data_IF_047782118766
#
_entry.id   IF_047782118766
#
_cell.length_a   1.000
_cell.length_b   1.000
_cell.length_c   1.000
_cell.angle_alpha   90.00
_cell.angle_beta   90.00
_cell.angle_gamma   90.00
#
_symmetry.space_group_name_H-M   'P 1'
#
loop_
_entity.id
_entity.type
_entity.pdbx_description
1 polymer ?
#
# COMPACT_ATOMS: atom_id res chain seq x y z
N UNK A 1 -20.04 -2.82 -27.74
CA UNK A 1 -19.17 -1.34 -26.70
C UNK A 1 -21.02 -1.62 -26.51
N UNK A 2 -22.02 -0.95 -27.59
CA UNK A 2 -23.17 -0.05 -27.46
C UNK A 2 -24.02 -1.00 -26.37
N UNK A 3 -23.89 -2.40 -26.42
CA UNK A 3 -24.95 -3.42 -25.73
C UNK A 3 -24.43 -3.07 -23.74
N UNK A 4 -22.77 -3.28 -23.88
CA UNK A 4 -22.65 -3.21 -22.44
C UNK A 4 -23.04 -1.66 -21.85
N UNK A 5 -22.81 -0.64 -22.40
CA UNK A 5 -23.41 0.61 -21.77
C UNK A 5 -24.55 0.46 -21.64
N UNK A 6 -26.00 -0.09 -22.50
CA UNK A 6 -27.44 0.07 -21.96
C UNK A 6 -27.56 -1.01 -20.85
N UNK A 7 -26.89 -2.18 -20.95
CA UNK A 7 -26.79 -3.06 -20.04
C UNK A 7 -26.44 -2.96 -18.27
N UNK A 8 -25.42 -1.89 -18.63
CA UNK A 8 -24.81 -1.43 -17.01
C UNK A 8 -25.70 -0.75 -16.51
N UNK A 9 -26.68 0.55 -17.54
CA UNK A 9 -28.00 1.39 -17.16
C UNK A 9 -28.86 0.84 -16.60
N UNK A 10 -29.18 -0.65 -17.28
CA UNK A 10 -30.41 -1.30 -16.71
C UNK A 10 -30.13 -1.64 -15.44
N UNK A 11 -28.65 -2.29 -15.11
CA UNK A 11 -28.53 -2.92 -13.72
C UNK A 11 -28.27 -1.58 -12.57
N UNK A 12 -28.02 -0.35 -13.39
CA UNK A 12 -27.42 0.66 -12.29
C UNK A 12 -29.45 1.07 -11.58
N UNK A 13 -30.11 1.19 -12.67
CA UNK A 13 -31.92 1.39 -11.77
C UNK A 13 -32.35 0.32 -10.80
N UNK A 14 -31.92 -0.73 -10.83
CA UNK A 14 -32.11 -1.95 -10.09
C UNK A 14 -31.74 -1.93 -8.86
N UNK A 15 -30.18 -0.89 -8.57
CA UNK A 15 -29.76 -1.22 -7.44
C UNK A 15 -30.38 -0.64 -6.05
N UNK A 16 -31.42 0.04 -6.06
CA UNK A 16 -32.15 0.91 -5.16
C UNK A 16 -33.36 -0.40 -4.90
N UNK A 17 -33.52 -1.43 -5.82
CA UNK A 17 -34.42 -2.74 -5.80
C UNK A 17 -34.52 -2.99 -3.90
N UNK A 18 -35.80 -3.14 -3.18
CA UNK A 18 -35.85 -3.46 -1.97
C UNK A 18 -35.70 -4.92 -1.93
N UNK A 19 -35.93 -5.63 -2.77
CA UNK A 19 -35.52 -7.12 -2.77
C UNK A 19 -34.18 -7.78 -2.59
N UNK A 20 -33.70 -8.16 -1.68
CA UNK A 20 -32.38 -8.71 -1.59
C UNK A 20 -31.78 -9.56 -2.29
N UNK A 21 -32.55 -10.37 -2.82
CA UNK A 21 -32.04 -11.34 -3.84
C UNK A 21 -31.52 -10.71 -5.23
N UNK A 22 -32.69 -10.24 -5.72
CA UNK A 22 -32.31 -9.20 -6.79
C UNK A 22 -31.45 -8.61 -6.56
N UNK A 23 -31.31 -7.56 -5.59
CA UNK A 23 -30.09 -6.67 -5.22
C UNK A 23 -28.33 -7.79 -5.47
N UNK A 24 -28.57 -8.90 -4.70
CA UNK A 24 -27.32 -9.58 -4.83
C UNK A 24 -27.25 -10.35 -6.09
N UNK A 25 -28.04 -10.48 -6.70
CA UNK A 25 -28.38 -11.04 -8.38
C UNK A 25 -27.68 -10.05 -9.20
N UNK A 26 -27.81 -8.34 -9.05
CA UNK A 26 -27.31 -7.35 -10.11
C UNK A 26 -26.17 -7.04 -9.27
N UNK A 27 -25.71 -6.94 -8.25
CA UNK A 27 -24.37 -6.73 -7.57
C UNK A 27 -23.35 -7.53 -7.89
N UNK A 28 -23.64 -8.97 -8.02
CA UNK A 28 -22.58 -9.92 -8.42
C UNK A 28 -22.09 -9.67 -9.75
N UNK A 29 -23.68 -9.56 -10.83
CA UNK A 29 -23.65 -9.41 -11.97
C UNK A 29 -22.59 -7.95 -12.47
N UNK A 30 -22.82 -6.55 -11.32
CA UNK A 30 -21.94 -5.25 -11.44
C UNK A 30 -20.47 -5.89 -11.67
N UNK A 31 -20.18 -6.86 -10.08
CA UNK A 31 -18.47 -7.07 -10.06
C UNK A 31 -18.53 -7.88 -10.93
N UNK A 32 -19.08 -8.37 -11.96
CA UNK A 32 -18.19 -9.58 -12.94
C UNK A 32 -17.51 -8.14 -13.61
N UNK A 33 -18.00 -7.53 -13.91
CA UNK A 33 -17.25 -6.44 -15.11
C UNK A 33 -16.13 -5.99 -14.39
N UNK A 34 -15.77 -6.28 -12.97
CA UNK A 34 -14.36 -5.63 -12.88
C UNK A 34 -14.17 -4.66 -12.42
N UNK A 35 -13.25 -3.98 -12.45
CA UNK A 35 -12.50 -2.55 -11.94
C UNK A 35 -13.37 -1.55 -13.18
N UNK A 36 -13.08 -2.15 -14.20
CA UNK A 36 -13.24 -0.77 -15.64
C UNK A 36 -14.84 -0.13 -15.07
N UNK A 37 -15.67 -0.82 -14.38
CA UNK A 37 -16.96 -0.51 -14.12
C UNK A 37 -16.58 0.79 -12.82
N UNK A 38 -15.68 1.26 -12.08
CA UNK A 38 -15.75 1.71 -11.16
C UNK A 38 -15.86 3.46 -11.44
N UNK A 39 -15.59 3.68 -12.40
CA UNK A 39 -15.68 5.18 -12.83
C UNK A 39 -17.39 5.78 -13.27
N UNK A 40 -17.91 4.73 -13.81
CA UNK A 40 -19.65 4.78 -13.72
C UNK A 40 -20.37 4.37 -12.37
N UNK A 41 -19.68 3.58 -11.38
CA UNK A 41 -20.23 3.26 -9.83
C UNK A 41 -19.98 5.23 -9.38
N UNK A 42 -19.09 5.26 -9.52
CA UNK A 42 -18.78 6.53 -8.84
C UNK A 42 -19.51 7.64 -9.44
N UNK A 43 -19.72 7.75 -10.51
CA UNK A 43 -20.73 8.81 -11.13
C UNK A 43 -22.48 8.79 -11.18
N UNK A 44 -22.58 7.13 -10.56
CA UNK A 44 -23.97 6.82 -10.01
C UNK A 44 -23.68 7.27 -8.82
N UNK A 45 -22.80 7.00 -8.13
CA UNK A 45 -22.61 7.86 -6.54
C UNK A 45 -23.12 9.15 -6.07
N UNK A 46 -21.80 9.84 -7.25
CA UNK A 46 -22.35 11.37 -7.06
C UNK A 46 -23.90 12.09 -7.62
N UNK A 47 -24.98 10.77 -8.11
CA UNK A 47 -25.95 11.54 -8.68
C UNK A 47 -27.06 10.85 -7.33
N UNK A 48 -26.77 9.88 -6.83
CA UNK A 48 -27.61 9.61 -5.80
C UNK A 48 -27.98 10.25 -4.37
N UNK A 49 -29.19 9.90 -4.09
CA UNK A 49 -29.23 10.74 -3.19
C UNK A 49 -30.10 9.83 -1.97
N UNK A 50 -30.44 8.30 -2.25
CA UNK A 50 -30.59 7.50 -1.31
C UNK A 50 -29.07 7.45 -0.95
N UNK A 51 -29.72 7.10 0.90
CA UNK A 51 -28.87 6.57 1.54
C UNK A 51 -28.50 4.87 1.37
N UNK A 52 -29.22 4.13 1.26
CA UNK A 52 -29.10 2.69 0.72
C UNK A 52 -28.54 2.30 -0.30
N UNK A 53 -29.03 3.33 -1.34
CA UNK A 53 -28.15 3.07 -2.79
C UNK A 53 -26.61 3.91 -2.83
N UNK A 54 -26.11 4.61 -2.00
CA UNK A 54 -25.17 4.68 -1.78
C UNK A 54 -24.24 3.73 -1.14
N UNK A 55 -24.39 3.55 0.25
CA UNK A 55 -23.68 2.46 1.09
C UNK A 55 -23.90 1.40 0.18
N UNK A 56 -24.88 0.41 -1.26
CA UNK A 56 -24.49 -0.27 -1.66
C UNK A 56 -23.69 -0.02 -2.85
N UNK A 57 -23.49 1.20 -3.45
CA UNK A 57 -22.33 1.64 -4.53
C UNK A 57 -21.14 1.54 -3.91
N UNK A 58 -21.07 1.92 -2.60
CA UNK A 58 -20.37 2.40 -2.14
C UNK A 58 -19.14 0.51 -1.65
N UNK A 59 -19.95 -0.09 -1.36
CA UNK A 59 -19.44 -1.59 -0.93
C UNK A 59 -19.03 -2.24 -2.40
N UNK A 60 -19.78 -1.95 -3.56
CA UNK A 60 -19.44 -2.51 -4.66
C UNK A 60 -18.02 -2.02 -5.34
N UNK A 61 -17.61 -0.75 -5.25
CA UNK A 61 -16.89 0.06 -5.29
C UNK A 61 -15.49 -0.84 -4.64
N UNK A 62 -16.20 -0.74 -3.11
CA UNK A 62 -15.06 -1.22 -2.40
C UNK A 62 -14.25 -2.94 -2.64
N UNK A 63 -15.51 -3.61 -3.02
CA UNK A 63 -15.32 -5.35 -3.24
C UNK A 63 -14.47 -5.17 -4.84
N UNK A 64 -14.63 -4.63 -5.47
CA UNK A 64 -14.17 -3.79 -6.65
C UNK A 64 -12.43 -4.51 -6.76
N UNK A 65 -12.34 -2.94 -6.16
CA UNK A 65 -11.02 -2.38 -5.45
C UNK A 65 -10.10 -3.75 -4.65
N UNK A 66 -10.96 -4.13 -3.86
CA UNK A 66 -10.40 -5.08 -2.78
C UNK A 66 -9.82 -6.41 -3.81
N UNK A 67 -10.46 -7.12 -4.57
CA UNK A 67 -10.36 -8.04 -6.04
C UNK A 67 -8.64 -7.73 -6.21
N UNK A 68 -8.95 -6.31 -6.85
CA UNK A 68 -7.85 -5.64 -7.35
C UNK A 68 -6.92 -5.83 -6.73
N UNK A 69 -6.41 -6.01 -5.72
CA UNK A 69 -5.61 -5.63 -4.59
C UNK A 69 -5.33 -6.76 -4.40
N UNK A 70 -5.81 -8.29 -4.17
CA UNK A 70 -5.99 -9.48 -3.96
C UNK A 70 -5.10 -9.79 -4.93
N UNK A 71 -5.47 -9.79 -6.37
CA UNK A 71 -4.94 -10.01 -7.27
C UNK A 71 -3.47 -9.49 -7.51
N UNK A 72 -2.95 -8.09 -7.49
CA UNK A 72 -1.91 -7.72 -7.47
C UNK A 72 -0.79 -8.22 -6.35
N UNK A 73 -1.40 -8.68 -5.21
CA UNK A 73 -0.53 -9.06 -4.39
C UNK A 73 0.02 -10.15 -4.74
N UNK A 74 -1.29 -11.01 -5.22
CA UNK A 74 -0.97 -12.85 -5.63
C UNK A 74 0.13 -12.54 -6.65
N UNK A 75 0.20 -11.62 -7.53
CA UNK A 75 0.92 -11.48 -8.82
C UNK A 75 2.43 -10.55 -8.22
N UNK A 76 2.09 -10.12 -7.42
CA UNK A 76 3.98 -9.40 -6.70
C UNK A 76 4.40 -10.68 -5.89
N UNK A 77 3.64 -11.04 -4.74
CA UNK A 77 3.78 -12.18 -4.28
C UNK A 77 4.90 -13.57 -5.39
N UNK A 78 4.33 -13.61 -6.41
CA UNK A 78 4.62 -14.84 -7.08
C UNK A 78 5.87 -14.39 -7.95
N UNK A 79 6.62 -13.19 -7.51
CA UNK A 79 8.16 -12.64 -8.35
C UNK A 79 9.07 -13.70 -7.31
N UNK A 80 9.78 -13.93 -8.20
CA UNK A 80 11.49 -14.60 -7.31
C UNK A 80 12.07 -14.00 -6.19
N UNK A 81 12.17 -12.27 -6.38
CA UNK A 81 12.45 -11.23 -4.96
C UNK A 81 11.41 -10.04 -4.85
N UNK A 82 10.27 -10.22 -4.32
CA UNK A 82 9.54 -9.27 -4.04
C UNK A 82 9.68 -8.15 -3.47
N UNK A 83 9.72 -7.15 -3.95
CA UNK A 83 10.01 -5.81 -2.89
C UNK A 83 9.05 -5.05 -1.97
N UNK A 84 9.39 -5.20 -0.96
CA UNK A 84 8.43 -4.66 -0.16
C UNK A 84 7.67 -3.92 0.04
N UNK A 85 8.26 -2.37 -0.35
CA UNK A 85 7.96 -1.49 -0.57
C UNK A 85 7.30 -1.72 -2.37
N UNK A 86 7.19 -1.80 -3.35
CA UNK A 86 6.45 -2.39 -3.98
C UNK A 86 4.55 -3.03 -3.65
N UNK A 87 4.87 -4.26 -3.00
CA UNK A 87 3.62 -4.53 -1.77
C UNK A 87 3.18 -3.76 -0.93
N UNK A 88 3.76 -2.78 0.12
CA UNK A 88 3.47 -1.64 0.51
C UNK A 88 2.44 -0.76 -0.19
N UNK A 89 3.10 -0.24 -1.47
CA UNK A 89 2.66 0.85 -2.71
C UNK A 89 1.15 0.01 -2.87
N UNK A 90 1.08 -1.35 -3.14
CA UNK A 90 -0.40 -1.47 -3.36
C UNK A 90 -1.22 -1.36 -2.81
N UNK A 91 -1.09 -1.85 -1.48
CA UNK A 91 -2.12 -0.90 -0.07
C UNK A 91 -1.98 0.01 0.13
N UNK A 92 -1.08 0.74 -0.15
CA UNK A 92 -1.19 2.42 0.30
C UNK A 92 -2.32 2.92 -1.10
N UNK A 93 -2.52 2.36 -2.29
CA UNK A 93 -3.20 2.57 -3.88
C UNK A 93 -4.50 2.49 -3.44
N UNK A 94 -4.89 0.96 -2.76
CA UNK A 94 -6.24 1.27 -2.10
C UNK A 94 -6.65 2.02 -1.37
N UNK A 95 -5.81 2.41 -0.59
CA UNK A 95 -6.20 3.23 0.43
C UNK A 95 -6.60 4.73 -0.04
N UNK A 96 -5.39 4.91 -1.42
CA UNK A 96 -5.53 6.57 -1.79
C UNK A 96 -5.34 6.09 -3.21
N UNK A 97 -6.63 5.76 -3.83
CA UNK A 97 -6.63 5.82 -5.37
C UNK A 97 -6.24 6.75 -6.01
N UNK A 98 -6.06 7.79 -5.49
CA UNK A 98 -5.85 9.01 -6.44
C UNK A 98 -4.44 9.45 -6.39
N UNK A 99 -3.45 8.54 -5.17
CA UNK A 99 -2.00 8.99 -4.83
C UNK A 99 -1.24 8.87 -6.11
N UNK A 100 -0.26 9.82 -6.40
CA UNK A 100 0.63 9.82 -7.27
C UNK A 100 1.65 8.55 -6.49
N UNK A 101 1.94 7.21 -6.84
CA UNK A 101 3.03 6.38 -6.59
C UNK A 101 4.13 7.11 -6.66
N UNK A 102 4.62 7.26 -8.19
CA UNK A 102 5.53 7.89 -8.39
C UNK A 102 6.85 8.71 -7.81
N UNK A 103 6.06 9.42 -7.05
CA UNK A 103 6.20 10.88 -5.72
C UNK A 103 7.05 9.66 -4.63
N UNK A 104 6.26 8.88 -4.06
CA UNK A 104 6.60 7.86 -3.09
C UNK A 104 7.90 7.49 -3.56
N UNK A 105 8.18 6.72 -5.01
CA UNK A 105 9.42 5.85 -5.42
C UNK A 105 10.36 7.17 -6.00
N UNK A 106 10.13 8.28 -6.27
CA UNK A 106 11.39 9.30 -6.25
C UNK A 106 11.91 9.61 -4.52
N UNK A 107 10.92 9.90 -3.68
CA UNK A 107 11.09 9.81 -2.25
C UNK A 107 11.98 9.13 -1.65
N UNK A 108 11.48 7.49 -2.21
CA UNK A 108 12.97 6.16 -1.84
C UNK A 108 13.95 6.46 -2.23
N UNK A 109 13.99 6.60 -3.81
CA UNK A 109 15.35 7.24 -4.45
C UNK A 109 16.08 7.74 -4.16
N UNK A 110 15.44 9.51 -3.51
CA UNK A 110 16.25 10.20 -3.29
C UNK A 110 16.95 9.73 -1.77
N UNK A 111 15.95 8.97 -0.62
CA UNK A 111 17.01 8.93 0.26
C UNK A 111 18.17 7.18 0.44
N UNK A 112 17.80 6.43 -0.84
CA UNK A 112 18.65 5.36 -1.15
C UNK A 112 19.83 6.14 -1.78
N UNK A 113 19.82 7.03 -2.40
CA UNK A 113 21.18 7.77 -2.98
C UNK A 113 22.04 8.43 -2.10
N UNK A 114 21.30 9.01 -1.33
CA UNK A 114 21.66 9.69 0.24
C UNK A 114 22.33 9.03 1.04
N UNK A 115 22.36 7.89 0.76
CA UNK A 115 22.72 6.99 2.08
C UNK A 115 24.04 6.39 1.05
N UNK A 116 23.55 6.29 -0.20
CA UNK A 116 24.55 5.00 -0.71
C UNK A 116 25.92 5.81 -0.82
N UNK A 117 26.09 6.90 -0.85
CA UNK A 117 26.76 8.11 -0.97
C UNK A 117 27.62 8.38 0.40
N UNK A 118 27.06 8.02 1.45
CA UNK A 118 27.74 7.53 2.48
C UNK A 118 28.63 6.50 2.95
N UNK A 119 28.13 5.36 2.08
CA UNK A 119 28.55 4.12 2.18
C UNK A 119 29.76 3.68 1.59
N UNK A 120 30.54 2.77 2.06
CA UNK A 120 31.69 2.22 1.12
C UNK A 120 31.78 1.06 1.65
N UNK A 121 32.73 0.00 1.55
CA UNK A 121 32.93 -1.24 1.80
C UNK A 121 33.96 -1.78 2.72
N UNK A 122 34.17 -0.54 4.11
CA UNK A 122 35.23 -0.81 5.14
C UNK A 122 34.48 -0.87 5.70
N UNK A 123 33.04 -0.43 6.00
CA UNK A 123 32.25 0.08 7.19
C UNK A 123 31.57 -1.05 7.78
N UNK A 124 31.71 -1.36 8.90
CA UNK A 124 31.24 -2.74 9.86
C UNK A 124 29.87 -2.70 9.70
N UNK A 125 29.06 -3.64 10.13
CA UNK A 125 27.29 -3.67 9.96
C UNK A 125 27.04 -2.68 11.16
N UNK A 126 27.96 -2.10 12.34
CA UNK A 126 27.47 -1.42 13.16
C UNK A 126 27.08 0.14 11.92
N UNK A 127 28.65 0.20 11.93
CA UNK A 127 28.67 2.09 11.09
C UNK A 127 27.78 1.90 9.84
N UNK A 128 27.48 0.76 9.40
CA UNK A 128 26.76 1.05 7.97
C UNK A 128 24.86 1.22 8.77
N UNK A 129 24.58 0.47 10.07
CA UNK A 129 23.41 0.61 10.62
C UNK A 129 23.39 2.38 11.37
N UNK A 130 24.46 2.85 11.20
CA UNK A 130 24.45 4.51 12.23
C UNK A 130 24.32 5.65 10.46
N UNK A 131 24.95 4.66 9.73
CA UNK A 131 25.07 5.40 8.34
C UNK A 131 23.19 6.13 8.41
N UNK A 132 22.45 4.71 8.10
CA UNK A 132 21.12 4.59 7.68
C UNK A 132 20.21 5.71 8.97
N UNK A 133 20.55 5.25 10.15
CA UNK A 133 19.62 5.73 10.93
C UNK A 133 20.14 7.52 11.03
N UNK A 134 21.23 8.23 11.01
CA UNK A 134 21.84 9.51 10.64
C UNK A 134 20.70 10.21 9.23
N UNK A 135 20.46 9.40 8.15
CA UNK A 135 20.05 9.94 7.49
C UNK A 135 18.69 9.61 7.48
N UNK A 136 18.04 8.51 7.80
CA UNK A 136 16.29 8.58 7.78
C UNK A 136 16.25 9.25 8.81
N UNK A 137 17.22 9.44 10.56
CA UNK A 137 16.15 10.06 11.34
C UNK A 137 16.65 11.26 11.75
N UNK A 138 18.06 11.85 11.75
CA UNK A 138 18.74 12.96 11.67
C UNK A 138 18.59 13.94 10.45
N UNK A 139 18.53 13.20 9.30
CA UNK A 139 18.74 14.03 8.19
C UNK A 139 17.30 14.61 7.52
N UNK A 140 16.56 13.27 7.48
CA UNK A 140 15.40 13.77 6.59
C UNK A 140 14.11 13.78 8.01
N UNK A 141 14.65 13.07 9.02
CA UNK A 141 13.59 13.64 10.20
C UNK A 141 12.40 12.55 10.27
N UNK A 142 12.97 11.57 9.69
CA UNK A 142 11.89 10.20 9.75
C UNK A 142 11.81 10.10 11.40
N UNK A 143 9.95 10.27 12.07
CA UNK A 143 9.63 10.21 13.78
C UNK A 143 8.95 8.77 13.65
N UNK A 144 9.19 8.17 14.63
CA UNK A 144 7.96 6.56 15.12
C UNK A 144 6.88 7.11 15.61
N UNK A 145 6.03 7.08 15.09
CA UNK A 145 4.77 7.18 15.66
C UNK A 145 4.53 6.18 16.52
N UNK A 146 3.53 6.36 17.57
CA UNK A 146 3.19 5.23 18.50
C UNK A 146 2.08 3.85 17.37
N UNK A 147 2.17 2.53 17.22
CA UNK A 147 1.06 1.49 16.60
C UNK A 147 -0.18 1.92 17.12
N UNK A 148 -1.27 2.64 16.95
CA UNK A 148 -2.64 2.56 17.09
C UNK A 148 -3.67 2.34 15.78
N UNK A 149 -3.78 1.07 16.09
CA UNK A 149 -4.84 0.52 15.23
C UNK A 149 -5.89 1.11 14.86
N UNK A 150 -6.22 2.58 15.06
CA UNK A 150 -7.30 3.38 14.77
C UNK A 150 -7.07 4.40 14.23
N UNK A 151 -5.70 4.10 13.50
CA UNK A 151 -4.54 5.51 12.77
C UNK A 151 -4.39 4.51 11.46
N UNK A 152 -5.19 3.81 10.71
CA UNK A 152 -4.57 2.95 9.67
C UNK A 152 -3.41 3.72 8.52
N UNK A 153 -3.30 5.16 8.42
CA UNK A 153 -2.35 5.73 8.08
C UNK A 153 -0.91 5.61 7.89
N UNK A 154 -1.31 5.60 9.25
CA UNK A 154 0.47 5.35 10.34
C UNK A 154 1.02 4.14 9.48
N UNK A 155 0.53 2.95 8.98
CA UNK A 155 1.18 2.14 8.68
C UNK A 155 1.30 1.95 6.89
N UNK A 156 0.66 2.70 6.33
CA UNK A 156 0.82 3.21 4.96
C UNK A 156 2.68 3.54 4.84
N UNK A 157 3.04 3.28 3.67
CA UNK A 157 4.51 3.37 3.25
C UNK A 157 4.98 5.00 3.30
N UNK A 158 3.30 5.82 2.77
CA UNK A 158 3.25 7.41 2.74
C UNK A 158 3.49 8.01 3.61
N UNK A 159 3.18 7.40 4.55
CA UNK A 159 3.32 7.83 6.19
C UNK A 159 5.02 8.35 6.30
N UNK A 160 5.76 7.43 6.55
CA UNK A 160 7.58 8.06 6.67
C UNK A 160 7.85 8.75 5.55
N UNK A 161 6.98 8.61 4.22
CA UNK A 161 8.25 9.31 3.12
C UNK A 161 7.02 10.57 3.18
N UNK A 162 6.27 11.00 3.28
CA UNK A 162 5.27 12.43 3.17
C UNK A 162 5.25 13.13 4.16
N UNK A 163 5.16 12.52 5.11
CA UNK A 163 4.24 12.67 6.44
C UNK A 163 5.70 13.07 7.52
N UNK A 164 6.71 12.26 7.37
CA UNK A 164 7.81 12.00 8.35
C UNK A 164 7.59 11.48 9.43
N UNK A 165 6.20 10.38 9.38
CA UNK A 165 5.62 10.22 10.85
C UNK A 165 5.16 8.95 10.68
N UNK A 166 5.85 7.94 10.27
CA UNK A 166 5.32 6.43 10.48
C UNK A 166 5.59 5.58 11.28
N UNK A 167 4.84 4.68 11.83
CA UNK A 167 4.68 3.51 12.88
C UNK A 167 6.20 2.54 12.54
N UNK A 168 6.05 1.63 13.37
CA UNK A 168 7.54 0.52 13.96
C UNK A 168 7.07 -0.15 12.28
N UNK A 169 5.83 -0.40 11.94
CA UNK A 169 5.85 -1.41 10.67
C UNK A 169 6.40 -0.42 9.16
N UNK A 170 5.37 0.16 9.27
CA UNK A 170 5.94 1.42 7.79
C UNK A 170 7.16 1.60 7.63
N UNK A 171 8.23 2.06 8.59
CA UNK A 171 9.13 2.99 9.00
C UNK A 171 10.12 1.41 8.77
N UNK A 172 9.75 -0.01 9.43
CA UNK A 172 10.68 -1.43 9.28
C UNK A 172 10.80 -1.54 7.49
N UNK A 173 9.67 -1.55 6.92
CA UNK A 173 9.31 -1.57 5.41
C UNK A 173 9.99 -0.70 4.23
N UNK A 174 10.14 0.94 4.97
CA UNK A 174 10.83 1.71 4.70
C UNK A 174 12.32 0.85 5.02
N UNK A 175 13.26 0.85 6.35
CA UNK A 175 14.43 0.56 6.29
C UNK A 175 15.09 -1.04 5.22
N UNK A 176 13.98 -1.99 5.35
CA UNK A 176 14.35 -3.21 4.96
C UNK A 176 14.16 -3.08 3.65
N UNK A 177 13.54 -2.30 3.08
CA UNK A 177 13.74 -1.52 1.12
C UNK A 177 15.34 -1.74 0.78
N UNK A 178 15.46 -0.48 1.62
CA UNK A 178 17.01 0.60 1.88
C UNK A 178 17.71 -0.66 1.84
N UNK A 179 17.66 -1.60 2.75
CA UNK A 179 19.20 -2.89 3.42
C UNK A 179 18.84 -3.68 1.92
N UNK A 180 17.69 -3.84 1.59
CA UNK A 180 17.78 -4.70 0.41
C UNK A 180 17.83 -4.37 -1.11
N UNK A 181 17.91 -2.84 -1.28
CA UNK A 181 18.16 -2.29 -2.30
C UNK A 181 20.25 -1.19 -2.40
N UNK A 182 20.86 -2.09 -1.12
CA UNK A 182 21.99 -1.04 -1.01
C UNK A 182 22.92 -2.77 -0.29
N UNK A 183 22.32 -3.61 -0.24
CA UNK A 183 23.09 -4.60 -0.18
C UNK A 183 23.55 -5.18 1.17
N UNK A 184 22.92 -4.34 1.75
CA UNK A 184 23.47 -4.35 3.22
C UNK A 184 22.50 -5.49 4.00
N UNK A 185 22.86 -6.31 4.62
CA UNK A 185 22.67 -7.59 5.37
C UNK A 185 21.81 -7.44 6.80
N UNK A 186 20.80 -7.30 6.19
CA UNK A 186 20.01 -6.91 7.69
C UNK A 186 18.86 -8.07 7.72
N UNK A 187 18.27 -8.34 9.12
CA UNK A 187 17.22 -9.06 9.57
C UNK A 187 15.95 -8.33 10.45
N UNK A 188 14.82 -8.71 10.43
CA UNK A 188 13.97 -8.13 10.41
C UNK A 188 12.84 -8.64 11.45
N UNK A 189 13.22 -8.67 12.64
CA UNK A 189 12.58 -9.51 13.77
C UNK A 189 11.04 -8.56 13.66
N UNK A 190 10.19 -9.15 13.90
CA UNK A 190 8.75 -8.45 14.33
C UNK A 190 8.71 -9.17 15.62
N UNK A 191 8.01 -8.35 16.41
CA UNK A 191 7.04 -8.25 17.65
C UNK A 191 6.62 -7.60 18.57
N UNK A 192 5.77 -7.99 19.10
CA UNK A 192 4.83 -6.65 19.35
C UNK A 192 4.61 -5.40 19.34
N UNK A 193 3.88 -4.57 18.25
CA UNK A 193 4.14 -3.15 18.10
C UNK A 193 5.49 -2.80 17.87
N UNK A 194 6.19 -3.59 17.39
CA UNK A 194 7.86 -2.92 17.45
C UNK A 194 8.53 -3.93 16.35
N UNK A 195 9.57 -3.53 15.59
CA UNK A 195 10.04 -4.19 14.92
C UNK A 195 11.87 -3.86 14.96
N UNK A 196 12.81 -5.29 15.15
CA UNK A 196 14.14 -5.14 15.44
C UNK A 196 14.59 -5.52 14.51
N UNK A 197 16.00 -4.64 14.09
CA UNK A 197 16.61 -4.92 13.12
C UNK A 197 18.05 -5.33 13.50
N UNK A 198 18.24 -6.58 13.04
CA UNK A 198 19.78 -6.81 13.33
C UNK A 198 20.73 -6.97 11.99
N UNK A 199 21.92 -6.06 12.29
CA UNK A 199 22.73 -6.47 11.26
C UNK A 199 23.91 -7.11 11.51
N UNK A 200 24.45 -8.02 10.56
CA UNK A 200 25.60 -8.75 11.00
C UNK A 200 26.64 -9.17 9.03
N UNK A 201 27.50 -9.55 9.71
CA UNK A 201 28.34 -9.79 8.03
C UNK A 201 28.10 -11.08 7.47
N UNK A 202 28.60 -11.48 6.21
CA UNK A 202 28.16 -13.02 5.81
C UNK A 202 29.26 -14.16 6.81
N UNK A 203 30.36 -13.10 7.44
CA UNK A 203 30.91 -14.69 8.41
C UNK A 203 30.98 -14.66 9.65
N UNK A 204 29.56 -14.49 9.58
CA UNK A 204 28.96 -14.70 11.05
C UNK A 204 28.42 -16.40 11.09
N UNK A 205 29.49 -17.36 11.07
CA UNK A 205 28.59 -18.60 11.43
C UNK A 205 28.03 -18.96 13.00
N UNK A 206 27.07 -18.95 12.87
CA UNK A 206 26.38 -19.46 14.77
C UNK A 206 26.52 -20.38 14.96
#
# INVERSE_FOLDING_TARGET
MQKTAEEIQALFKLIDDPDEEVYSTISNRILHYGSPIIPDLEHLWESTLDEVSLERIEMMIYQLRLQDLKEALIAWKSKEAPSLFEGALLVTKFHYPEMNLDNLRNQLEKIRRNIWLELNNYLTPLEQANVLRNILFSYYQIKGAEVNYEKPEAFLIAAPLLSKNGNAFSNAILYAELCQQLDILADFINIPKQCIIAFYTMDWDP
#
